data_IF_980456449564
#
_entry.id   IF_980456449564
#
_cell.length_a   1.000
_cell.length_b   1.000
_cell.length_c   1.000
_cell.angle_alpha   90.00
_cell.angle_beta   90.00
_cell.angle_gamma   90.00
#
_symmetry.space_group_name_H-M   'P 1'
#
loop_
_entity.id
_entity.type
_entity.pdbx_description
1 polymer ?
#
# COMPACT_ATOMS: atom_id res chain seq x y z
N UNK A 1 -16.63 -9.35 -1.58
CA UNK A 1 -16.69 -8.40 -3.01
C UNK A 1 -15.41 -7.86 -3.24
N UNK A 2 -14.11 -8.19 -3.60
CA UNK A 2 -13.11 -7.78 -3.98
C UNK A 2 -13.22 -6.39 -4.82
N UNK A 3 -12.21 -5.22 -4.47
CA UNK A 3 -12.73 -4.01 -5.57
C UNK A 3 -12.39 -3.89 -6.47
N UNK A 4 -10.88 -4.66 -6.89
CA UNK A 4 -10.33 -4.21 -8.16
C UNK A 4 -10.04 -6.24 -8.02
N UNK A 5 -11.16 -6.85 -8.71
CA UNK A 5 -10.90 -8.92 -9.25
C UNK A 5 -9.58 -9.00 -10.22
N UNK A 6 -9.81 -7.92 -10.50
CA UNK A 6 -8.85 -7.61 -12.45
C UNK A 6 -7.38 -7.15 -12.32
N UNK A 7 -7.19 -7.12 -11.10
CA UNK A 7 -5.59 -6.70 -10.91
C UNK A 7 -4.59 -7.70 -10.73
N UNK A 8 -3.70 -7.08 -11.51
CA UNK A 8 -2.89 -8.12 -11.70
C UNK A 8 -1.67 -8.83 -10.56
N UNK A 9 -1.86 -7.79 -9.37
CA UNK A 9 -1.64 -7.79 -7.94
C UNK A 9 -2.13 -7.68 -7.31
N UNK A 10 -2.07 -8.24 -5.72
CA UNK A 10 -2.57 -7.74 -4.78
C UNK A 10 -1.92 -7.45 -3.39
N UNK A 11 -1.11 -6.86 -2.59
CA UNK A 11 -1.13 -6.26 -1.66
C UNK A 11 -1.38 -6.14 -0.29
N UNK A 12 -1.03 -7.33 0.67
CA UNK A 12 -1.36 -7.12 1.74
C UNK A 12 0.04 -7.51 2.87
N UNK A 13 0.19 -6.56 3.99
CA UNK A 13 1.06 -6.76 4.67
C UNK A 13 1.22 -7.80 5.68
N UNK A 14 0.31 -7.76 6.75
CA UNK A 14 0.03 -8.68 7.33
C UNK A 14 -1.21 -9.98 6.92
N UNK A 15 -0.36 -11.19 7.89
CA UNK A 15 -1.29 -12.31 7.97
C UNK A 15 -2.26 -12.39 8.00
N UNK A 16 -2.97 -11.83 9.26
CA UNK A 16 -4.49 -11.24 9.99
C UNK A 16 -5.61 -10.94 8.56
N UNK A 17 -5.03 -10.02 7.92
CA UNK A 17 -5.87 -9.82 6.50
C UNK A 17 -6.08 -10.65 5.56
N UNK A 18 -4.62 -11.89 5.29
CA UNK A 18 -4.88 -12.90 4.36
C UNK A 18 -5.66 -13.92 5.46
N UNK A 19 -5.61 -14.18 6.47
CA UNK A 19 -6.53 -15.19 6.93
C UNK A 19 -7.87 -14.71 7.06
N UNK A 20 -8.37 -13.41 7.18
CA UNK A 20 -9.59 -12.58 7.28
C UNK A 20 -10.24 -12.92 5.82
N UNK A 21 -9.26 -12.78 4.57
CA UNK A 21 -9.67 -12.86 3.51
C UNK A 21 -9.38 -14.03 2.72
N UNK A 22 -9.22 -15.34 3.54
CA UNK A 22 -9.42 -16.79 3.35
C UNK A 22 -8.28 -16.58 2.39
N UNK A 23 -7.06 -16.28 2.03
CA UNK A 23 -6.30 -16.37 1.05
C UNK A 23 -6.19 -15.77 -0.26
N UNK A 24 -7.56 -14.95 -0.40
CA UNK A 24 -8.07 -14.49 -1.92
C UNK A 24 -7.92 -16.08 -2.90
N UNK A 25 -8.52 -16.79 -2.17
CA UNK A 25 -8.85 -18.00 -2.83
C UNK A 25 -8.72 -17.66 -4.70
N UNK A 26 -10.05 -17.06 -4.82
CA UNK A 26 -10.65 -16.86 -6.25
C UNK A 26 -9.43 -15.61 -7.20
N UNK A 27 -8.96 -15.05 -6.45
CA UNK A 27 -7.88 -13.89 -7.15
C UNK A 27 -6.79 -13.77 -8.13
N UNK A 28 -7.02 -14.33 -9.15
CA UNK A 28 -6.01 -14.83 -10.38
C UNK A 28 -4.48 -13.60 -10.50
N UNK A 29 -4.46 -12.82 -10.24
CA UNK A 29 -3.57 -12.24 -10.10
C UNK A 29 -2.12 -12.38 -9.04
N UNK A 30 -0.98 -11.73 -9.05
CA UNK A 30 0.01 -12.24 -8.26
C UNK A 30 -0.37 -11.80 -7.00
N UNK A 31 -0.26 -13.04 -5.63
CA UNK A 31 -0.89 -12.20 -4.13
C UNK A 31 0.89 -12.12 -4.11
N UNK A 32 0.85 -11.00 -2.72
CA UNK A 32 2.32 -10.83 -2.06
C UNK A 32 2.06 -10.26 -1.00
N UNK A 33 3.11 -10.65 0.15
CA UNK A 33 2.63 -10.07 1.39
C UNK A 33 3.88 -10.58 2.27
N UNK A 34 4.66 -9.45 3.42
CA UNK A 34 5.31 -9.27 3.70
C UNK A 34 5.72 -10.84 4.85
N UNK A 35 4.79 -11.35 5.76
CA UNK A 35 4.53 -12.09 6.64
C UNK A 35 3.93 -13.38 6.45
N UNK A 36 4.91 -13.86 5.55
CA UNK A 36 4.12 -15.05 5.06
C UNK A 36 4.64 -16.25 5.72
N UNK A 37 5.78 -16.34 6.89
CA UNK A 37 5.66 -17.59 7.28
C UNK A 37 4.34 -18.02 8.20
N UNK A 38 3.15 -16.58 8.59
CA UNK A 38 1.81 -17.32 9.26
C UNK A 38 1.00 -17.81 8.54
N UNK A 39 1.21 -18.25 6.94
CA UNK A 39 0.29 -18.01 5.55
C UNK A 39 0.91 -19.47 4.66
N UNK A 40 1.33 -20.53 5.96
CA UNK A 40 1.76 -21.87 5.72
C UNK A 40 0.06 -22.46 4.98
N UNK A 41 -0.97 -22.12 5.10
CA UNK A 41 -1.89 -22.65 4.15
C UNK A 41 -2.68 -21.75 3.08
N UNK A 42 -1.63 -20.97 2.71
CA UNK A 42 -1.43 -20.15 1.39
C UNK A 42 -0.28 -19.85 0.27
N UNK A 43 -0.22 -21.24 -0.28
CA UNK A 43 1.54 -21.03 -0.74
C UNK A 43 1.30 -20.60 -2.03
N UNK A 44 0.25 -20.09 -2.43
CA UNK A 44 0.17 -18.66 -3.87
C UNK A 44 1.06 -17.49 -3.71
N UNK A 45 0.86 -17.32 -2.07
CA UNK A 45 1.52 -15.80 -1.54
C UNK A 45 2.79 -15.74 -1.97
N UNK A 46 3.34 -14.77 -2.60
CA UNK A 46 4.68 -14.51 -3.10
C UNK A 46 5.57 -13.90 -1.50
N UNK A 47 6.73 -14.03 -0.94
CA UNK A 47 6.98 -13.08 -0.30
C UNK A 47 8.00 -11.95 0.06
N UNK A 48 7.47 -10.79 0.39
CA UNK A 48 8.85 -9.43 0.11
C UNK A 48 9.59 -9.46 1.60
N UNK A 49 10.48 -8.11 1.50
CA UNK A 49 11.43 -8.44 2.84
C UNK A 49 11.01 -7.00 2.82
N UNK A 50 10.18 -6.35 4.11
CA UNK A 50 10.54 -5.06 4.59
C UNK A 50 11.88 -4.68 5.37
N UNK A 51 12.60 -3.64 4.92
CA UNK A 51 13.19 -2.90 5.78
C UNK A 51 12.55 -2.28 6.85
N UNK A 52 12.60 -2.79 8.07
CA UNK A 52 12.09 -2.28 9.39
C UNK A 52 12.89 -1.05 9.65
N UNK A 53 14.19 -0.78 9.25
CA UNK A 53 14.55 0.57 9.57
C UNK A 53 14.61 1.84 8.71
N UNK A 54 14.09 1.59 7.45
CA UNK A 54 13.88 2.25 6.40
C UNK A 54 12.57 2.24 6.16
N UNK A 55 11.88 4.09 6.43
CA UNK A 55 11.04 4.33 6.15
C UNK A 55 10.91 5.38 4.87
N UNK A 56 11.28 4.74 3.26
CA UNK A 56 11.30 4.88 2.10
C UNK A 56 11.29 3.92 1.52
N UNK A 57 11.35 4.30 0.04
CA UNK A 57 11.27 3.90 -1.07
C UNK A 57 12.60 3.09 -1.56
N UNK A 58 12.75 1.81 -1.92
CA UNK A 58 13.96 1.51 -1.71
C UNK A 58 13.54 0.41 -3.14
N UNK A 59 14.89 0.52 -3.78
CA UNK A 59 14.56 -0.06 -5.27
C UNK A 59 15.44 -1.66 -5.76
N UNK A 60 16.75 -1.37 -4.67
CA UNK A 60 17.36 -2.67 -4.01
C UNK A 60 17.52 -2.72 -2.40
N UNK A 61 18.08 -4.03 -3.18
CA UNK A 61 17.75 -5.06 -3.42
C UNK A 61 16.25 -5.41 -4.04
N UNK A 62 15.80 -6.03 -5.30
CA UNK A 62 14.50 -6.20 -5.66
C UNK A 62 14.03 -7.26 -4.67
N UNK A 63 12.18 -6.55 -4.52
CA UNK A 63 11.97 -7.48 -3.25
C UNK A 63 12.01 -7.36 -2.21
N UNK A 64 12.74 -6.04 -1.73
CA UNK A 64 12.99 -5.25 -0.38
C UNK A 64 12.52 -3.97 -0.51
N UNK A 65 11.20 -4.05 0.60
CA UNK A 65 10.41 -2.83 0.26
C UNK A 65 11.05 -1.73 1.61
N UNK A 66 10.74 -0.18 1.79
CA UNK A 66 10.56 0.74 2.83
C UNK A 66 9.48 0.09 3.61
N UNK A 67 9.78 0.24 5.15
CA UNK A 67 8.28 0.45 5.83
C UNK A 67 7.48 1.13 6.00
N UNK A 68 7.67 2.47 6.14
CA UNK A 68 6.52 3.74 5.44
C UNK A 68 5.15 3.58 6.68
N UNK A 69 5.19 2.19 7.48
CA UNK A 69 4.46 2.29 8.44
C UNK A 69 2.96 1.68 8.09
N UNK A 70 2.50 1.55 6.81
CA UNK A 70 1.47 1.38 6.16
C UNK A 70 1.32 0.11 4.93
N UNK A 71 0.55 -0.55 4.67
CA UNK A 71 0.44 -0.83 3.24
C UNK A 71 0.39 -0.57 2.32
N UNK A 72 -0.34 0.53 2.34
CA UNK A 72 -0.16 1.46 0.91
C UNK A 72 1.13 2.06 0.54
N UNK A 73 1.58 2.49 1.55
CA UNK A 73 3.38 2.64 1.11
C UNK A 73 4.09 1.62 0.68
N UNK A 74 3.82 0.80 1.08
CA UNK A 74 4.07 -0.47 0.70
C UNK A 74 4.65 -0.92 -0.75
N UNK A 75 2.75 -0.53 -1.08
CA UNK A 75 2.84 -1.11 -2.50
C UNK A 75 3.31 0.18 -3.36
N UNK A 76 3.02 1.14 -2.87
CA UNK A 76 3.59 2.45 -3.58
C UNK A 76 5.27 1.68 -4.28
N UNK A 77 6.06 1.71 -2.99
CA UNK A 77 7.59 1.46 -3.38
C UNK A 77 7.21 -0.21 -3.95
N UNK A 78 6.17 -1.29 -4.62
CA UNK A 78 6.23 -2.35 -4.80
C UNK A 78 6.20 -2.17 -6.71
N UNK A 79 4.99 -1.23 -6.93
CA UNK A 79 4.83 -0.38 -8.14
C UNK A 79 5.96 0.26 -8.49
N UNK A 80 7.00 0.91 -8.04
CA UNK A 80 8.14 1.41 -8.36
C UNK A 80 9.40 0.42 -8.73
N UNK A 81 9.38 -0.60 -8.16
CA UNK A 81 10.55 -1.75 -7.98
C UNK A 81 9.80 -2.65 -9.89
N UNK A 82 8.53 -2.45 -9.80
CA UNK A 82 7.81 -3.34 -11.14
C UNK A 82 7.60 -2.32 -12.42
N UNK A 83 8.62 -1.07 -12.27
CA UNK A 83 8.68 -0.59 -13.23
C UNK A 83 7.90 0.72 -13.67
N UNK A 84 7.02 0.94 -12.40
CA UNK A 84 5.82 2.02 -13.17
C UNK A 84 6.41 3.47 -13.05
N UNK A 85 6.01 3.79 -14.18
CA UNK A 85 6.48 5.30 -14.68
C UNK A 85 5.62 6.51 -14.35
N UNK A 86 4.46 5.87 -14.17
CA UNK A 86 3.09 6.68 -13.27
C UNK A 86 2.69 5.86 -12.38
N UNK A 87 2.23 6.53 -11.48
CA UNK A 87 1.13 5.90 -10.24
C UNK A 87 0.67 6.99 -9.83
N UNK A 88 -1.22 6.49 -9.81
CA UNK A 88 -2.39 6.60 -9.51
C UNK A 88 -2.62 6.31 -8.05
N UNK A 89 -2.56 7.12 -6.70
CA UNK A 89 -3.13 6.67 -5.87
C UNK A 89 -4.58 6.99 -5.25
N UNK A 90 -5.10 6.09 -5.17
CA UNK A 90 -6.77 5.93 -4.94
C UNK A 90 -6.79 5.30 -3.15
N UNK A 91 -7.55 6.37 -2.57
CA UNK A 91 -8.00 5.69 -1.43
C UNK A 91 -6.98 5.93 -0.02
N UNK A 92 -5.86 7.15 -0.72
CA UNK A 92 -4.77 7.57 0.24
C UNK A 92 -5.30 8.30 0.93
N UNK A 93 -5.97 8.48 2.16
CA UNK A 93 -6.71 9.58 2.52
C UNK A 93 -5.89 10.03 3.85
N UNK A 94 -5.34 8.84 4.49
CA UNK A 94 -4.16 9.40 5.70
C UNK A 94 -5.03 10.46 6.46
N UNK A 95 -6.42 10.25 6.84
CA UNK A 95 -7.17 11.27 7.66
C UNK A 95 -8.13 9.91 8.09
N UNK A 96 -8.85 10.52 9.61
CA UNK A 96 -10.15 9.48 10.00
C UNK A 96 -11.55 10.57 9.10
N UNK A 97 -11.33 11.99 8.48
CA UNK A 97 -12.37 12.56 8.06
C UNK A 97 -13.57 11.71 7.13
N UNK A 98 -13.23 10.41 6.29
CA UNK A 98 -13.75 9.31 6.42
C UNK A 98 -13.96 8.32 6.27
N UNK A 99 -13.57 7.59 8.16
CA UNK A 99 -13.18 6.68 9.05
C UNK A 99 -12.28 5.97 8.97
N UNK A 100 -11.77 5.02 9.63
CA UNK A 100 -10.78 4.56 9.83
C UNK A 100 -10.71 3.78 8.45
N UNK A 101 -11.43 2.80 7.26
CA UNK A 101 -11.11 2.40 6.13
C UNK A 101 -12.19 2.56 5.75
N UNK A 102 -12.43 2.50 4.26
CA UNK A 102 -13.53 1.99 3.16
C UNK A 102 -14.97 1.45 3.64
N UNK A 103 -14.24 0.87 4.50
CA UNK A 103 -15.46 -0.41 5.47
C UNK A 103 -15.29 -0.02 6.73
N UNK A 104 -14.97 0.85 6.54
CA UNK A 104 -15.25 0.84 8.77
C UNK A 104 -13.75 0.56 8.85
N UNK A 105 -14.09 0.16 10.86
CA UNK A 105 -12.88 -0.62 11.67
C UNK A 105 -12.86 -2.12 11.09
N UNK A 106 -11.77 -2.58 10.98
CA UNK A 106 -11.13 -3.56 10.99
C UNK A 106 -11.40 -4.15 12.37
N UNK A 107 -12.27 -4.88 12.19
CA UNK A 107 -12.77 -5.93 13.95
C UNK A 107 -12.54 -7.21 13.50
N UNK A 108 -11.61 -7.78 12.69
CA UNK A 108 -11.01 -9.08 12.96
C UNK A 108 -9.59 -9.42 13.83
N UNK A 109 -9.53 -10.84 14.39
CA UNK A 109 -8.72 -10.84 15.34
C UNK A 109 -7.18 -10.75 14.56
N UNK A 110 -6.40 -9.54 15.34
CA UNK A 110 -4.73 -9.47 14.95
C UNK A 110 -4.69 -8.37 14.01
N UNK A 111 -5.95 -7.61 13.49
CA UNK A 111 -5.97 -6.33 12.55
C UNK A 111 -5.83 -5.26 13.54
N UNK A 112 -4.56 -4.17 13.15
CA UNK A 112 -4.66 -2.62 13.51
C UNK A 112 -5.74 -1.73 13.11
N UNK A 113 -6.03 -0.93 13.60
CA UNK A 113 -7.06 0.20 13.13
C UNK A 113 -6.26 1.87 13.25
N UNK A 114 -5.90 2.67 12.36
CA UNK A 114 -5.38 3.88 12.19
C UNK A 114 -5.45 4.35 13.59
N UNK A 115 -4.68 5.71 14.06
CA UNK A 115 -4.46 6.33 15.14
C UNK A 115 -4.08 7.82 14.67
N UNK A 116 -4.41 8.78 15.41
CA UNK A 116 -3.98 10.26 14.63
C UNK A 116 -2.48 10.26 14.54
N UNK A 117 -1.62 9.45 15.35
CA UNK A 117 0.22 8.85 15.55
C UNK A 117 0.59 8.08 14.16
N UNK A 118 -0.22 7.25 13.87
CA UNK A 118 0.09 7.02 12.57
C UNK A 118 -0.45 7.30 11.31
N UNK A 119 -1.03 8.05 11.29
CA UNK A 119 -1.54 8.90 10.40
C UNK A 119 -0.56 10.36 9.73
N UNK A 120 -0.30 10.99 10.92
CA UNK A 120 0.96 11.79 10.92
C UNK A 120 2.08 11.36 10.12
N UNK A 121 2.46 9.97 10.68
CA UNK A 121 3.83 9.77 10.36
C UNK A 121 3.35 9.29 9.14
N UNK A 122 2.50 8.74 8.55
CA UNK A 122 2.30 7.85 7.08
C UNK A 122 2.01 9.32 6.28
N UNK A 123 1.59 10.32 6.39
CA UNK A 123 1.48 11.89 5.73
C UNK A 123 3.22 12.15 5.22
N UNK A 124 4.16 12.40 6.82
CA UNK A 124 5.11 12.17 6.78
C UNK A 124 5.81 11.29 5.25
N UNK A 125 5.90 10.39 5.56
CA UNK A 125 6.79 9.14 4.78
C UNK A 125 6.70 9.65 3.64
N UNK A 126 4.91 9.65 2.92
CA UNK A 126 4.64 9.59 1.55
C UNK A 126 5.14 11.01 1.40
N UNK A 127 4.98 12.06 1.80
CA UNK A 127 5.29 13.56 1.47
C UNK A 127 7.53 13.51 1.70
N UNK A 128 7.75 13.03 2.24
CA UNK A 128 9.56 12.76 1.90
C UNK A 128 9.71 11.40 0.85
N UNK A 129 9.14 10.82 0.40
CA UNK A 129 9.08 10.29 -0.65
C UNK A 129 9.30 10.79 -2.06
N UNK A 130 8.25 11.84 -2.38
CA UNK A 130 8.17 12.31 -3.06
C UNK A 130 9.31 13.04 -4.14
N UNK A 131 10.35 13.66 -3.53
CA UNK A 131 11.67 14.05 -4.62
C UNK A 131 12.03 12.42 -4.94
N UNK A 132 12.41 11.90 -4.10
CA UNK A 132 13.21 10.83 -4.35
C UNK A 132 12.75 9.83 -5.83
N UNK A 133 11.16 9.74 -5.47
CA UNK A 133 10.28 9.24 -6.83
C UNK A 133 10.17 10.07 -8.21
N UNK A 134 10.14 11.54 -8.06
CA UNK A 134 10.45 12.55 -9.16
C UNK A 134 11.70 11.94 -10.00
N UNK A 135 13.28 11.99 -8.61
CA UNK A 135 14.73 12.06 -9.39
C UNK A 135 14.60 10.33 -9.99
N UNK A 136 13.62 9.22 -9.72
CA UNK A 136 13.71 8.05 -10.13
C UNK A 136 12.47 8.16 -11.64
N UNK A 137 11.99 9.37 -12.07
CA UNK A 137 11.27 9.71 -13.40
C UNK A 137 9.72 8.88 -13.00
N UNK A 138 9.52 8.61 -11.62
CA UNK A 138 8.44 8.01 -11.19
C UNK A 138 7.23 9.02 -11.03
N UNK A 139 6.04 9.67 -12.00
CA UNK A 139 4.82 10.44 -12.00
C UNK A 139 3.99 9.40 -10.97
N UNK A 140 3.88 10.34 -9.74
CA UNK A 140 2.86 10.54 -8.99
C UNK A 140 1.73 11.42 -8.63
N UNK A 141 0.58 10.36 -8.91
CA UNK A 141 -0.88 11.74 -8.64
C UNK A 141 -1.65 10.95 -7.53
N UNK A 142 -2.44 11.90 -6.67
CA UNK A 142 -3.03 11.71 -5.83
C UNK A 142 -4.38 11.76 -6.43
N UNK A 143 -5.36 10.54 -6.89
CA UNK A 143 -6.59 10.56 -6.90
C UNK A 143 -7.49 10.15 -5.83
N UNK A 144 -7.17 10.56 -4.69
CA UNK A 144 -8.66 11.09 -3.53
C UNK A 144 -9.24 11.89 -3.50
N UNK A 145 -10.54 11.93 -3.58
CA UNK A 145 -10.99 13.12 -3.23
C UNK A 145 -10.53 14.26 -1.92
N UNK A 146 -10.32 12.98 -0.52
CA UNK A 146 -10.32 13.39 0.81
C UNK A 146 -8.64 13.13 0.68
N UNK A 147 -7.81 13.61 1.09
CA UNK A 147 -6.35 13.26 1.43
C UNK A 147 -5.46 14.45 2.49
N UNK A 148 -5.07 13.66 3.57
CA UNK A 148 -3.83 14.53 4.29
C UNK A 148 -2.43 14.54 3.31
N UNK A 149 -1.77 14.23 2.03
CA UNK A 149 -0.82 13.64 1.88
C UNK A 149 -1.03 14.95 0.88
N UNK A 150 0.35 15.63 0.82
CA UNK A 150 0.28 17.21 0.54
C UNK A 150 1.30 17.42 -0.49
N UNK A 151 2.24 16.19 -1.07
CA UNK A 151 3.70 16.57 -1.74
C UNK A 151 3.55 15.94 -3.14
N UNK A 152 2.08 15.06 -3.38
CA UNK A 152 1.81 14.94 -5.23
C UNK A 152 0.92 15.80 -5.64
N UNK A 153 0.89 15.90 -6.66
CA UNK A 153 -0.09 16.44 -7.10
C UNK A 153 -1.88 15.85 -7.32
N UNK A 154 -2.55 16.72 -7.44
CA UNK A 154 -4.26 16.31 -7.08
C UNK A 154 -4.81 16.51 -8.41
N UNK A 155 -5.62 15.31 -9.00
CA UNK A 155 -6.22 14.92 -9.67
C UNK A 155 -7.93 14.08 -9.67
N UNK A 156 -9.01 14.24 -10.57
CA UNK A 156 -9.99 13.38 -10.18
C UNK A 156 -8.80 11.95 -10.87
N UNK A 157 -9.89 11.05 -10.57
CA UNK A 157 -9.29 9.47 -11.24
C UNK A 157 -9.50 10.03 -12.90
N UNK A 158 -11.03 10.67 -12.97
CA UNK A 158 -11.31 10.74 -14.66
C UNK A 158 -10.01 11.50 -15.18
N UNK A 159 -9.46 12.90 -14.56
CA UNK A 159 -8.71 13.70 -15.63
C UNK A 159 -7.44 12.77 -15.40
N UNK A 160 -6.53 12.08 -14.52
CA UNK A 160 -5.74 10.96 -14.76
C UNK A 160 -5.63 10.04 -15.98
N UNK A 161 -6.65 9.25 -15.90
CA UNK A 161 -6.61 8.34 -16.77
C UNK A 161 -6.39 9.05 -18.57
#
# INVERSE_FOLDING_TARGET
>A
MDLCPWADLVYGCDSAWWEHRNGLLDFKGLKVCFSANGLQNYPGIRRVVINRREDRILIEPKGTIGNGGNSGFQALNLAVQFGAARVLLIGYDMTMSGGAHWYGNNTWRGAGNPNDGSLRRWVEHFDSAAPALKLMGVEVINCSPISAIKSFPRKSLEDAL
#
